data_IF_079876572629
#
_entry.id   IF_079876572629
#
_cell.length_a   1.000
_cell.length_b   1.000
_cell.length_c   1.000
_cell.angle_alpha   90.00
_cell.angle_beta   90.00
_cell.angle_gamma   90.00
#
_symmetry.space_group_name_H-M   'P 1'
#
loop_
_entity.id
_entity.type
_entity.pdbx_description
1 polymer ?
#
# COMPACT_ATOMS: atom_id res chain seq x y z
N UNK A 1 -46.07 -17.45 63.17
CA UNK A 1 -44.71 -16.82 62.69
C UNK A 1 -43.72 -18.20 61.30
N UNK A 2 -44.27 -18.37 60.41
CA UNK A 2 -44.03 -18.86 59.50
C UNK A 2 -42.19 -18.51 58.53
N UNK A 3 -41.19 -19.40 59.02
CA UNK A 3 -40.10 -19.25 58.40
C UNK A 3 -40.14 -19.52 57.22
N UNK A 4 -40.08 -18.91 56.15
CA UNK A 4 -39.49 -19.45 54.71
C UNK A 4 -38.03 -19.60 54.43
N UNK A 5 -37.57 -20.65 53.91
CA UNK A 5 -36.68 -21.12 53.92
C UNK A 5 -36.39 -21.08 52.03
N UNK A 6 -35.41 -19.80 51.60
CA UNK A 6 -34.90 -19.97 50.09
C UNK A 6 -34.18 -20.84 49.73
N UNK A 7 -34.21 -21.30 49.16
CA UNK A 7 -33.20 -22.24 48.63
C UNK A 7 -32.48 -22.10 47.75
N UNK A 8 -31.21 -21.40 47.56
CA UNK A 8 -30.50 -21.17 46.11
C UNK A 8 -29.56 -22.20 45.46
N UNK A 9 -30.09 -22.63 44.73
CA UNK A 9 -29.72 -23.61 43.50
C UNK A 9 -28.58 -22.44 43.15
N UNK A 10 -27.34 -23.19 43.07
CA UNK A 10 -25.66 -22.55 42.39
C UNK A 10 -26.01 -22.93 41.38
N UNK A 11 -26.27 -23.02 39.97
CA UNK A 11 -25.41 -23.75 38.74
C UNK A 11 -24.70 -23.53 38.83
N UNK A 12 -23.70 -24.38 39.17
CA UNK A 12 -22.20 -24.70 38.45
C UNK A 12 -21.64 -25.10 36.95
N UNK A 13 -22.27 -23.83 36.01
CA UNK A 13 -21.50 -23.82 34.40
C UNK A 13 -20.05 -24.67 34.98
N UNK A 14 -20.07 -25.68 34.21
CA UNK A 14 -18.66 -26.21 34.08
C UNK A 14 -18.54 -26.05 32.41
N UNK A 15 -17.71 -24.93 32.22
CA UNK A 15 -17.18 -24.40 30.67
C UNK A 15 -16.40 -25.74 30.32
N UNK A 16 -16.66 -26.43 29.92
CA UNK A 16 -16.03 -27.47 29.09
C UNK A 16 -15.27 -26.82 27.94
N UNK A 17 -13.62 -26.25 28.15
CA UNK A 17 -12.66 -25.95 27.45
C UNK A 17 -12.74 -27.15 26.06
N UNK A 18 -13.40 -27.02 25.07
CA UNK A 18 -13.14 -27.56 23.95
C UNK A 18 -11.46 -27.63 23.67
N UNK A 19 -10.65 -28.72 23.88
CA UNK A 19 -9.28 -28.58 23.35
C UNK A 19 -8.95 -29.23 22.02
N UNK A 20 -9.27 -28.25 20.72
CA UNK A 20 -8.89 -28.47 19.98
C UNK A 20 -8.29 -29.67 19.68
N UNK A 21 -8.50 -30.51 19.08
CA UNK A 21 -7.52 -31.96 18.75
C UNK A 21 -6.62 -31.08 17.75
N UNK A 22 -5.32 -31.69 18.28
CA UNK A 22 -4.04 -31.51 17.71
C UNK A 22 -4.57 -32.62 16.22
N UNK A 23 -4.85 -32.13 14.89
CA UNK A 23 -5.30 -32.60 14.14
C UNK A 23 -4.14 -33.63 13.41
N UNK A 24 -2.62 -33.59 13.52
CA UNK A 24 -1.93 -34.05 13.50
C UNK A 24 -0.69 -35.02 14.40
N UNK A 25 -1.63 -35.34 15.24
CA UNK A 25 -1.34 -35.79 16.32
C UNK A 25 -0.56 -37.63 15.99
N UNK A 26 -1.63 -38.06 15.14
CA UNK A 26 -1.72 -39.29 14.81
C UNK A 26 -1.33 -39.41 12.91
N UNK A 27 -1.04 -38.33 12.78
CA UNK A 27 -0.72 -38.70 11.07
C UNK A 27 0.89 -38.51 11.00
N UNK A 28 1.40 -39.67 10.09
CA UNK A 28 3.15 -39.84 10.63
C UNK A 28 3.03 -39.53 8.55
N UNK A 29 3.84 -38.71 8.34
CA UNK A 29 4.03 -38.21 6.89
C UNK A 29 4.83 -38.64 5.72
N UNK A 30 5.13 -39.09 4.87
CA UNK A 30 6.17 -39.57 3.80
C UNK A 30 7.49 -38.75 4.60
N UNK A 31 8.54 -39.30 4.13
CA UNK A 31 9.59 -38.61 3.84
C UNK A 31 9.77 -37.11 3.16
N UNK A 32 10.40 -36.15 3.65
CA UNK A 32 9.90 -34.56 2.95
C UNK A 32 8.27 -33.64 3.19
N UNK A 33 7.84 -34.75 4.27
CA UNK A 33 6.42 -33.97 4.21
C UNK A 33 6.47 -33.64 5.24
N UNK A 34 5.13 -32.50 6.09
CA UNK A 34 5.13 -32.12 7.02
C UNK A 34 3.58 -32.38 7.28
N UNK A 35 2.66 -32.50 8.50
CA UNK A 35 1.53 -32.42 8.50
C UNK A 35 1.01 -30.95 9.18
N UNK A 36 0.31 -30.77 8.41
CA UNK A 36 -0.29 -29.57 8.49
C UNK A 36 -2.34 -29.59 8.44
N UNK A 37 -2.76 -29.58 9.09
CA UNK A 37 -4.23 -29.54 9.63
C UNK A 37 -4.69 -31.43 9.42
N UNK A 38 -4.25 -32.22 9.41
CA UNK A 38 -4.07 -33.58 9.49
C UNK A 38 -3.62 -33.96 7.65
N UNK A 39 -3.51 -33.29 7.08
CA UNK A 39 -2.92 -33.06 5.80
C UNK A 39 -1.34 -33.82 5.32
N UNK A 40 -0.88 -34.40 4.93
CA UNK A 40 0.57 -34.40 4.70
C UNK A 40 0.84 -33.43 3.58
N UNK A 41 1.75 -32.23 3.82
CA UNK A 41 2.46 -31.36 2.91
C UNK A 41 4.03 -31.94 2.14
N UNK A 42 4.23 -31.06 1.52
CA UNK A 42 5.38 -31.16 1.24
C UNK A 42 6.32 -30.03 2.17
N UNK A 43 7.46 -29.89 2.83
CA UNK A 43 7.92 -29.34 3.56
C UNK A 43 8.17 -28.30 2.65
N UNK A 44 7.89 -27.15 3.15
CA UNK A 44 8.22 -25.46 2.78
C UNK A 44 9.51 -25.64 2.81
N UNK A 45 10.37 -25.06 1.82
CA UNK A 45 11.77 -24.59 1.77
C UNK A 45 11.82 -23.14 1.20
N UNK A 46 13.14 -23.11 2.08
CA UNK A 46 13.37 -21.18 1.48
C UNK A 46 14.23 -21.32 0.49
N UNK A 47 14.07 -20.71 -0.51
CA UNK A 47 14.57 -20.54 -2.01
C UNK A 47 15.29 -19.32 -2.23
N UNK A 48 16.49 -19.10 -1.91
CA UNK A 48 17.25 -17.69 -2.19
C UNK A 48 17.47 -17.02 -3.16
N UNK A 49 16.97 -16.07 -4.33
CA UNK A 49 17.11 -15.58 -5.34
C UNK A 49 18.25 -14.21 -4.99
N UNK A 50 19.35 -15.07 -5.82
CA UNK A 50 20.46 -13.60 -5.72
C UNK A 50 20.88 -13.76 -7.25
N UNK A 51 20.12 -13.90 -8.16
CA UNK A 51 20.46 -13.41 -9.82
C UNK A 51 18.90 -12.80 -10.25
N UNK A 52 18.67 -11.80 -11.16
CA UNK A 52 17.73 -11.51 -11.98
C UNK A 52 17.41 -12.82 -12.33
N UNK A 53 16.07 -12.50 -12.89
CA UNK A 53 15.13 -13.04 -13.70
C UNK A 53 15.02 -13.12 -15.14
N UNK A 54 15.72 -13.78 -15.79
CA UNK A 54 16.00 -13.90 -17.42
C UNK A 54 15.37 -15.34 -17.76
N UNK A 55 14.39 -15.48 -17.38
CA UNK A 55 13.50 -16.71 -17.89
C UNK A 55 11.50 -16.12 -17.13
N UNK A 56 10.84 -16.83 -18.04
CA UNK A 56 10.01 -17.01 -17.54
C UNK A 56 9.72 -17.68 -16.30
N UNK A 57 9.62 -17.64 -15.36
CA UNK A 57 9.72 -18.60 -14.11
C UNK A 57 8.54 -18.43 -12.85
N UNK A 58 8.01 -19.69 -12.52
CA UNK A 58 6.84 -19.64 -11.48
C UNK A 58 7.23 -19.89 -9.96
N UNK A 59 6.83 -18.78 -8.79
CA UNK A 59 6.94 -18.82 -7.25
C UNK A 59 5.75 -19.43 -7.21
N UNK A 60 5.83 -20.66 -6.50
CA UNK A 60 4.44 -21.60 -5.84
C UNK A 60 4.64 -21.33 -4.06
N UNK A 61 3.45 -21.63 -3.59
CA UNK A 61 3.41 -21.40 -2.51
C UNK A 61 3.68 -22.76 -1.44
N UNK A 62 4.54 -23.32 -2.18
CA UNK A 62 5.38 -24.36 -1.62
C UNK A 62 6.59 -24.04 -0.64
N UNK A 63 6.95 -22.55 -1.15
CA UNK A 63 8.39 -22.27 -0.91
C UNK A 63 8.14 -20.42 -0.30
N UNK A 64 9.08 -20.69 0.69
CA UNK A 64 9.30 -19.48 0.98
C UNK A 64 10.47 -18.56 -0.20
N UNK A 65 10.51 -17.64 -1.03
CA UNK A 65 11.32 -16.93 -1.72
C UNK A 65 12.01 -15.56 -0.97
N UNK A 66 13.32 -15.61 -0.66
CA UNK A 66 14.56 -14.75 -0.31
C UNK A 66 14.89 -13.93 -1.59
N UNK A 67 14.92 -12.59 -1.07
CA UNK A 67 15.06 -12.45 -2.17
C UNK A 67 16.44 -11.57 -1.65
N UNK A 68 17.87 -11.92 -2.08
CA UNK A 68 18.89 -12.18 -1.72
C UNK A 68 19.79 -10.73 -1.84
N UNK A 69 18.86 -9.98 -2.89
CA UNK A 69 19.47 -8.40 -3.20
C UNK A 69 18.02 -7.85 -4.09
N UNK A 70 18.48 -6.76 -5.02
CA UNK A 70 17.60 -6.73 -5.93
C UNK A 70 17.56 -7.49 -7.10
N UNK A 71 16.07 -7.77 -6.98
CA UNK A 71 16.36 -9.14 -8.12
C UNK A 71 15.23 -8.13 -9.07
N UNK A 72 16.17 -8.53 -10.32
CA UNK A 72 14.92 -7.78 -11.68
C UNK A 72 14.15 -8.61 -12.64
N UNK A 73 13.25 -8.64 -12.81
CA UNK A 73 12.13 -8.86 -13.81
C UNK A 73 12.72 -8.24 -15.28
N UNK A 74 13.38 -9.58 -16.10
CA UNK A 74 14.14 -8.52 -16.93
C UNK A 74 12.57 -8.12 -18.28
N UNK A 75 13.27 -7.33 -19.27
CA UNK A 75 12.59 -6.84 -20.46
C UNK A 75 12.08 -8.31 -21.18
N UNK A 76 11.18 -8.78 -21.47
CA UNK A 76 10.32 -9.76 -21.75
C UNK A 76 10.12 -10.66 -21.31
N UNK A 77 10.70 -11.16 -20.34
CA UNK A 77 10.45 -11.62 -19.00
C UNK A 77 8.99 -11.85 -18.40
N UNK A 78 8.10 -13.06 -17.71
CA UNK A 78 7.09 -12.72 -17.28
C UNK A 78 8.09 -13.45 -15.75
N UNK A 79 7.64 -12.90 -14.72
CA UNK A 79 7.94 -13.99 -13.36
C UNK A 79 5.88 -14.04 -12.41
N UNK A 80 5.88 -15.13 -12.58
CA UNK A 80 3.88 -15.51 -12.42
C UNK A 80 4.54 -16.17 -10.65
N UNK A 81 3.58 -15.67 -9.85
CA UNK A 81 3.75 -16.15 -8.20
C UNK A 81 1.87 -16.32 -7.96
N UNK A 82 1.91 -17.55 -7.70
CA UNK A 82 0.85 -18.30 -7.03
C UNK A 82 0.50 -18.09 -5.85
N UNK A 83 -1.11 -18.08 -5.71
CA UNK A 83 -2.01 -17.49 -4.28
C UNK A 83 -1.69 -18.29 -3.60
N UNK A 84 -1.05 -17.55 -2.65
CA UNK A 84 -0.74 -18.28 -0.94
C UNK A 84 0.88 -17.65 -0.83
N UNK A 85 1.67 -17.24 -1.99
CA UNK A 85 3.03 -17.29 -1.73
C UNK A 85 3.85 -16.60 -0.78
N UNK A 86 4.59 -16.60 -0.20
CA UNK A 86 5.36 -15.53 0.68
C UNK A 86 6.70 -15.23 0.19
N UNK A 87 6.83 -13.75 -0.19
CA UNK A 87 8.37 -13.42 -0.21
C UNK A 87 8.65 -12.56 0.24
N UNK A 88 10.46 -12.77 0.72
CA UNK A 88 10.79 -12.07 1.80
C UNK A 88 12.02 -11.17 1.13
N UNK A 89 12.01 -10.17 1.56
CA UNK A 89 13.48 -9.60 1.04
C UNK A 89 14.35 -9.67 2.43
N UNK A 90 15.50 -9.57 1.88
CA UNK A 90 16.77 -9.81 3.11
C UNK A 90 17.15 -8.09 3.62
N UNK A 91 17.65 -8.67 4.40
CA UNK A 91 18.14 -7.03 5.37
C UNK A 91 19.35 -5.78 4.10
N UNK A 92 19.17 -4.57 4.06
CA UNK A 92 20.21 -4.16 3.07
C UNK A 92 19.79 -2.83 2.69
N UNK A 93 20.59 -1.79 3.02
CA UNK A 93 20.26 -0.48 2.83
C UNK A 93 21.31 0.04 1.90
N UNK A 94 21.02 1.20 1.26
CA UNK A 94 22.19 1.89 -0.12
C UNK A 94 22.13 0.90 -1.19
N UNK A 95 23.48 0.70 -1.83
CA UNK A 95 23.70 -0.13 -2.93
C UNK A 95 23.05 -1.94 -2.69
N UNK A 96 22.60 -2.33 -1.37
CA UNK A 96 22.83 -3.81 -1.04
C UNK A 96 21.21 -3.58 -0.59
N UNK A 97 20.59 -2.53 -0.68
CA UNK A 97 18.30 -3.03 -0.61
C UNK A 97 18.33 -3.60 -1.23
N UNK A 98 17.81 -4.58 -0.67
CA UNK A 98 16.30 -5.24 -1.72
C UNK A 98 15.33 -5.23 -1.90
N UNK A 99 15.30 -5.23 -3.37
CA UNK A 99 14.01 -5.10 -4.03
C UNK A 99 13.12 -5.94 -4.82
N UNK A 100 11.88 -6.23 -5.08
CA UNK A 100 11.15 -6.77 -6.56
C UNK A 100 11.25 -5.71 -7.79
N UNK A 101 12.39 -5.92 -8.48
CA UNK A 101 12.26 -4.50 -9.57
C UNK A 101 11.57 -5.22 -10.80
N UNK A 102 10.30 -5.05 -11.53
CA UNK A 102 10.42 -5.03 -12.78
C UNK A 102 10.73 -4.46 -13.32
N UNK A 103 11.26 -4.44 -14.46
CA UNK A 103 12.04 -4.02 -15.32
C UNK A 103 10.99 -3.38 -16.48
N UNK A 104 11.39 -2.29 -17.45
CA UNK A 104 10.34 -1.89 -18.53
C UNK A 104 10.28 -2.96 -19.86
N UNK A 105 8.71 -3.13 -20.45
CA UNK A 105 8.69 -4.94 -20.76
C UNK A 105 9.23 -5.92 -20.07
N UNK A 106 9.38 -6.04 -18.47
CA UNK A 106 9.11 -7.10 -17.76
C UNK A 106 7.89 -7.47 -17.46
N UNK A 107 7.45 -8.87 -16.79
CA UNK A 107 6.05 -9.02 -16.14
C UNK A 107 5.96 -9.68 -15.13
N UNK A 108 5.03 -9.02 -14.22
CA UNK A 108 4.76 -9.91 -12.77
C UNK A 108 2.87 -9.73 -13.18
N UNK A 109 3.30 -11.35 -13.00
CA UNK A 109 1.84 -11.79 -12.54
C UNK A 109 1.56 -12.19 -11.49
N UNK A 110 1.11 -11.85 -10.24
CA UNK A 110 1.45 -11.96 -9.10
C UNK A 110 -0.19 -11.90 -8.43
N UNK A 111 -1.40 -12.77 -8.95
CA UNK A 111 -2.40 -13.22 -8.53
C UNK A 111 -3.26 -13.99 -7.61
N UNK A 112 -3.00 -13.79 -6.25
CA UNK A 112 -3.52 -13.87 -5.04
C UNK A 112 -5.05 -14.06 -5.00
N UNK A 113 -5.97 -14.60 -4.15
CA UNK A 113 -6.93 -14.40 -3.82
C UNK A 113 -7.41 -13.67 -2.32
N UNK A 114 -8.83 -13.49 -2.20
CA UNK A 114 -9.06 -13.06 -0.84
C UNK A 114 -8.83 -14.09 0.85
N UNK A 115 -8.63 -15.45 -0.09
CA UNK A 115 -8.47 -16.31 1.37
C UNK A 115 -6.81 -16.32 1.29
N UNK A 116 -5.94 -16.52 0.09
CA UNK A 116 -4.45 -16.69 0.10
C UNK A 116 -3.91 -15.73 -0.65
N UNK A 117 -3.63 -14.47 0.14
CA UNK A 117 -2.88 -13.26 -1.01
C UNK A 117 -1.39 -13.68 -1.11
N UNK A 118 -1.23 -12.95 -1.79
CA UNK A 118 0.18 -13.24 -1.64
C UNK A 118 1.09 -11.94 -1.23
N UNK A 119 2.37 -12.26 -0.29
CA UNK A 119 2.95 -11.39 1.01
C UNK A 119 3.95 -11.37 0.17
N UNK A 120 4.21 -10.09 0.45
CA UNK A 120 5.76 -9.66 0.51
C UNK A 120 5.99 -8.88 1.58
N UNK A 121 7.37 -9.37 2.34
CA UNK A 121 7.72 -8.86 3.56
C UNK A 121 9.31 -8.80 3.88
N UNK A 122 9.52 -8.83 5.21
CA UNK A 122 11.24 -8.97 5.55
C UNK A 122 11.08 -10.43 6.11
N UNK A 123 12.79 -10.89 5.63
CA UNK A 123 12.86 -11.95 6.69
C UNK A 123 12.54 -12.27 7.70
N UNK A 124 12.85 -11.02 8.38
CA UNK A 124 12.66 -10.91 10.27
C UNK A 124 11.05 -11.16 10.65
N UNK A 125 10.31 -10.66 9.51
CA UNK A 125 8.95 -11.36 9.35
C UNK A 125 9.08 -13.06 9.52
N UNK A 126 7.71 -13.65 10.39
CA UNK A 126 7.66 -15.32 10.83
C UNK A 126 6.78 -15.47 9.98
N UNK A 127 6.07 -14.62 9.50
CA UNK A 127 4.99 -15.34 8.52
C UNK A 127 5.07 -16.72 7.41
N UNK A 128 4.33 -17.75 7.29
CA UNK A 128 4.53 -18.74 6.54
C UNK A 128 3.92 -18.96 5.81
N UNK A 129 3.76 -19.56 4.55
CA UNK A 129 3.00 -19.68 3.95
C UNK A 129 1.84 -20.77 4.06
N UNK A 130 1.88 -21.61 5.28
CA UNK A 130 1.14 -22.24 5.96
C UNK A 130 -0.43 -21.61 6.61
N UNK A 131 0.59 -20.34 7.20
CA UNK A 131 -0.07 -19.85 8.15
C UNK A 131 -1.46 -18.51 6.89
N UNK A 132 -0.64 -18.42 5.70
CA UNK A 132 -1.72 -17.76 4.68
C UNK A 132 -2.16 -18.97 4.34
N UNK A 133 -1.87 -20.24 4.32
CA UNK A 133 -2.87 -21.39 3.85
C UNK A 133 -4.57 -21.71 4.95
N UNK A 134 -3.92 -21.45 6.22
CA UNK A 134 -4.52 -21.76 6.93
C UNK A 134 -6.10 -19.88 7.37
N UNK A 135 -5.58 -19.28 6.46
CA UNK A 135 -6.17 -18.02 6.83
C UNK A 135 -6.05 -16.83 7.68
N UNK A 136 -4.32 -16.84 8.35
CA UNK A 136 -3.71 -16.25 8.92
C UNK A 136 -3.30 -15.03 8.28
N UNK A 137 -3.29 -14.01 8.14
CA UNK A 137 -2.34 -12.79 7.24
C UNK A 137 -1.60 -11.96 8.43
N UNK A 138 -1.99 -11.96 9.58
CA UNK A 138 -1.48 -11.31 10.36
C UNK A 138 0.08 -11.68 10.89
N UNK A 139 1.28 -10.35 10.43
CA UNK A 139 2.53 -11.18 11.32
C UNK A 139 2.82 -11.90 12.38
N UNK A 140 2.99 -12.79 13.33
CA UNK A 140 3.37 -13.52 13.95
C UNK A 140 4.35 -12.82 15.23
N UNK A 141 4.84 -11.85 14.66
CA UNK A 141 6.16 -11.44 15.45
C UNK A 141 6.53 -9.60 15.31
N UNK A 142 6.15 -9.49 14.29
CA UNK A 142 6.45 -7.99 14.03
C UNK A 142 4.99 -6.88 14.13
N UNK A 143 5.36 -5.50 14.34
CA UNK A 143 4.23 -4.70 14.88
C UNK A 143 4.19 -4.00 13.20
N UNK A 144 2.57 -3.88 13.04
CA UNK A 144 2.74 -3.15 11.84
C UNK A 144 3.57 -1.48 11.61
N UNK A 145 3.74 -0.77 12.61
CA UNK A 145 4.41 0.35 12.55
C UNK A 145 5.95 0.14 11.96
N UNK A 146 6.85 -1.27 12.09
CA UNK A 146 7.68 -1.72 11.83
C UNK A 146 7.88 -1.46 10.54
N UNK A 147 9.26 -0.74 9.91
CA UNK A 147 9.28 -0.21 8.48
C UNK A 147 10.75 0.19 8.23
N UNK A 148 11.16 0.02 6.88
CA UNK A 148 12.44 0.11 6.37
C UNK A 148 13.19 -1.24 6.63
N UNK A 149 12.81 -2.47 7.16
CA UNK A 149 13.68 -3.80 6.95
C UNK A 149 14.00 -4.44 5.20
N UNK A 150 13.26 -3.98 4.36
CA UNK A 150 13.76 -4.33 3.14
C UNK A 150 13.36 -3.20 1.80
N UNK A 151 13.75 -3.19 0.87
CA UNK A 151 12.91 -1.69 -0.05
C UNK A 151 11.77 -2.37 -0.33
N UNK A 152 11.08 -2.84 -1.36
CA UNK A 152 9.84 -2.80 -1.68
C UNK A 152 9.61 -3.44 -3.21
N UNK A 153 8.35 -2.66 -3.46
CA UNK A 153 8.17 -3.65 -4.90
C UNK A 153 8.17 -2.57 -6.25
N UNK A 154 8.84 -2.49 -7.02
CA UNK A 154 9.07 -1.36 -8.14
C UNK A 154 8.55 -2.31 -9.26
N UNK A 155 7.82 -1.63 -9.74
CA UNK A 155 6.99 -1.92 -11.20
C UNK A 155 7.66 -0.29 -12.30
N UNK A 156 8.34 -0.46 -13.33
CA UNK A 156 8.87 0.16 -14.40
C UNK A 156 7.75 -0.02 -15.97
N UNK A 157 7.04 0.70 -16.58
CA UNK A 157 6.76 0.78 -18.06
C UNK A 157 7.35 1.66 -18.89
N UNK A 158 6.31 1.71 -19.87
CA UNK A 158 7.47 2.27 -21.29
C UNK A 158 5.62 3.65 -21.52
N UNK A 159 4.98 3.95 -20.51
CA UNK A 159 4.06 4.80 -20.83
C UNK A 159 4.41 6.22 -20.40
N UNK A 160 3.57 7.47 -20.93
CA UNK A 160 4.60 8.68 -21.04
C UNK A 160 4.55 9.21 -19.27
N UNK A 161 5.48 10.08 -19.21
CA UNK A 161 5.99 11.05 -18.05
C UNK A 161 5.90 12.36 -18.04
N UNK A 162 5.95 12.91 -17.03
CA UNK A 162 6.49 14.36 -17.64
C UNK A 162 7.49 14.73 -16.75
N UNK A 163 8.78 14.55 -17.15
CA UNK A 163 10.26 14.51 -16.39
C UNK A 163 10.97 15.68 -17.23
N UNK A 164 11.97 15.61 -17.36
CA UNK A 164 13.24 16.06 -17.87
C UNK A 164 13.42 15.87 -19.67
N UNK A 165 13.14 14.21 -19.56
CA UNK A 165 12.96 13.05 -20.79
C UNK A 165 11.76 12.57 -20.71
N UNK A 166 11.45 11.87 -22.25
CA UNK A 166 10.71 10.53 -22.03
C UNK A 166 10.94 9.36 -21.32
N UNK A 167 12.27 9.14 -21.00
CA UNK A 167 12.43 8.09 -19.79
C UNK A 167 13.72 8.45 -19.21
N UNK A 168 13.58 8.25 -17.82
CA UNK A 168 14.38 8.30 -16.90
C UNK A 168 15.16 7.53 -16.15
N UNK A 169 15.46 7.69 -14.90
CA UNK A 169 16.10 6.53 -14.16
C UNK A 169 14.66 6.94 -12.83
N UNK A 170 14.69 5.73 -12.60
CA UNK A 170 13.75 5.83 -11.15
C UNK A 170 15.08 5.90 -9.83
N UNK A 171 13.99 6.52 -8.78
CA UNK A 171 15.20 6.80 -7.99
C UNK A 171 14.91 5.84 -6.85
N UNK A 172 16.12 5.36 -6.05
CA UNK A 172 16.21 4.20 -5.01
C UNK A 172 17.00 3.35 -6.57
N UNK A 173 17.72 3.73 -7.82
CA UNK A 173 17.80 2.59 -8.20
C UNK A 173 19.56 3.16 -9.34
N UNK A 174 20.67 2.82 -8.86
CA UNK A 174 21.61 3.71 -9.53
C UNK A 174 21.42 3.52 -10.90
N UNK A 175 21.77 5.18 -11.47
CA UNK A 175 22.28 5.21 -12.95
C UNK A 175 22.72 4.50 -13.86
N UNK A 176 23.86 3.54 -13.03
CA UNK A 176 23.98 2.20 -13.60
C UNK A 176 23.92 1.25 -14.14
N UNK A 177 22.23 0.99 -13.46
CA UNK A 177 21.79 -0.55 -13.67
C UNK A 177 20.48 0.32 -14.68
N UNK A 178 20.97 -0.26 -15.82
CA UNK A 178 19.71 -0.16 -16.99
C UNK A 178 18.46 -0.55 -16.99
N UNK A 179 18.34 -1.26 -15.86
CA UNK A 179 16.98 -1.85 -15.42
C UNK A 179 16.39 -0.66 -14.81
N UNK A 180 16.68 0.24 -14.14
CA UNK A 180 15.77 1.47 -13.55
C UNK A 180 15.35 2.42 -14.85
N UNK A 181 15.52 1.76 -15.78
CA UNK A 181 14.88 3.36 -16.58
C UNK A 181 13.19 3.00 -16.61
N UNK A 182 12.60 4.19 -16.57
CA UNK A 182 11.36 3.80 -17.20
C UNK A 182 10.84 5.41 -18.21
N UNK A 183 9.53 5.49 -18.18
CA UNK A 183 8.91 6.17 -19.27
C UNK A 183 8.49 5.49 -20.79
N UNK A 184 7.91 6.36 -21.35
CA UNK A 184 8.11 6.33 -22.55
C UNK A 184 6.79 6.84 -23.54
N UNK A 185 6.57 6.02 -24.81
CA UNK A 185 4.88 6.72 -25.40
C UNK A 185 3.97 5.88 -25.15
N UNK A 186 3.77 4.34 -24.69
CA UNK A 186 2.90 3.79 -24.55
C UNK A 186 2.06 3.96 -23.83
N UNK A 187 1.05 4.60 -24.09
CA UNK A 187 -0.33 4.74 -22.88
C UNK A 187 -0.91 3.25 -22.56
N UNK A 188 -1.12 2.42 -23.80
CA UNK A 188 -1.12 0.88 -23.17
C UNK A 188 -0.08 -0.20 -22.67
N UNK A 189 1.12 0.40 -22.21
CA UNK A 189 1.93 -0.44 -21.88
C UNK A 189 1.49 -1.51 -20.33
N UNK A 190 1.59 -2.81 -20.57
CA UNK A 190 1.35 -3.99 -19.79
C UNK A 190 2.42 -4.43 -18.94
N UNK A 191 2.54 -4.28 -17.74
CA UNK A 191 3.02 -4.63 -16.66
C UNK A 191 3.22 -5.88 -16.06
N UNK A 192 1.88 -6.23 -16.67
CA UNK A 192 1.32 -7.62 -16.02
C UNK A 192 0.27 -7.42 -14.93
N UNK A 193 0.29 -8.19 -14.11
CA UNK A 193 -0.98 -8.17 -12.97
C UNK A 193 -0.71 -7.95 -11.66
N UNK A 194 -1.47 -7.38 -10.52
CA UNK A 194 -1.11 -7.86 -9.15
C UNK A 194 -2.62 -7.55 -8.77
N UNK A 195 -3.11 -9.16 -7.87
CA UNK A 195 -4.40 -8.84 -7.04
C UNK A 195 -4.01 -9.49 -6.33
N UNK A 196 -4.51 -8.79 -5.16
CA UNK A 196 -4.91 -9.45 -3.46
C UNK A 196 -3.07 -10.35 -3.16
N UNK A 197 -2.36 -8.77 -2.90
CA UNK A 197 -0.90 -8.45 -2.88
C UNK A 197 -0.67 -7.51 -1.55
N UNK A 198 0.25 -8.19 -0.36
CA UNK A 198 0.08 -7.32 0.96
C UNK A 198 1.41 -7.01 0.65
N UNK A 199 2.04 -5.91 0.57
CA UNK A 199 3.63 -5.18 1.01
C UNK A 199 3.77 -4.63 2.23
N UNK A 200 4.89 -5.22 2.79
CA UNK A 200 5.25 -5.05 4.35
C UNK A 200 6.45 -4.38 5.10
N UNK A 201 6.71 -3.50 5.87
CA UNK A 201 7.80 -3.62 6.38
C UNK A 201 8.76 -3.03 5.75
N UNK A 202 8.80 -2.63 4.06
CA UNK A 202 9.51 -1.49 3.20
C UNK A 202 9.91 -0.62 3.45
N UNK A 203 10.98 -0.02 2.44
CA UNK A 203 10.87 1.91 2.54
C UNK A 203 12.60 1.67 3.20
N UNK A 204 13.65 0.60 2.70
CA UNK A 204 15.14 0.71 3.03
C UNK A 204 15.81 1.83 2.63
N UNK A 205 16.22 2.44 3.17
CA UNK A 205 16.77 3.86 2.66
C UNK A 205 18.45 3.63 1.45
N UNK A 206 17.90 3.88 0.51
CA UNK A 206 19.38 3.69 -0.36
C UNK A 206 20.38 5.12 -0.17
N UNK A 207 19.89 5.69 0.37
CA UNK A 207 21.29 7.00 0.77
C UNK A 207 20.89 8.39 0.38
N UNK A 208 21.35 9.59 0.90
CA UNK A 208 20.82 10.81 0.46
C UNK A 208 19.50 11.07 0.88
N UNK A 209 18.46 10.30 1.58
CA UNK A 209 17.75 10.89 1.58
C UNK A 209 16.43 10.29 0.31
N UNK A 210 17.25 9.03 -0.13
CA UNK A 210 16.43 8.41 -0.59
C UNK A 210 15.93 7.53 -0.32
N UNK A 211 14.66 6.79 -0.40
CA UNK A 211 14.24 5.34 -0.06
C UNK A 211 13.14 4.49 -1.18
N UNK A 212 12.95 3.54 -0.40
CA UNK A 212 11.62 2.83 -1.76
C UNK A 212 10.80 3.05 -1.41
N UNK A 213 9.66 2.84 -2.22
CA UNK A 213 8.15 3.47 -1.79
C UNK A 213 7.91 1.45 -1.50
N UNK A 214 6.98 1.12 -0.75
CA UNK A 214 6.12 0.40 -0.84
C UNK A 214 5.83 -0.63 -1.74
N UNK A 215 4.81 0.54 -2.87
CA UNK A 215 4.84 -0.16 -4.31
C UNK A 215 5.18 1.49 -5.27
N UNK A 216 6.18 1.36 -5.86
CA UNK A 216 6.87 2.23 -6.83
C UNK A 216 6.15 1.95 -8.14
N UNK A 217 5.25 2.47 -9.19
CA UNK A 217 4.73 2.56 -10.28
C UNK A 217 5.52 3.87 -11.07
N UNK A 218 6.51 3.67 -11.95
CA UNK A 218 7.43 4.21 -12.63
C UNK A 218 6.71 4.17 -14.48
N UNK A 219 6.25 5.16 -14.34
CA UNK A 219 5.44 4.99 -16.25
C UNK A 219 4.64 3.96 -16.60
N UNK A 220 3.84 3.39 -15.64
CA UNK A 220 3.42 1.91 -15.76
C UNK A 220 1.76 2.76 -16.64
N UNK A 221 1.64 1.39 -17.74
CA UNK A 221 0.76 1.95 -18.75
C UNK A 221 -1.09 1.01 -18.24
N UNK A 222 -2.17 2.06 -18.49
CA UNK A 222 -3.10 1.24 -18.15
C UNK A 222 -4.01 0.04 -19.05
N UNK A 223 -2.98 -1.12 -19.42
CA UNK A 223 -2.71 -2.08 -20.07
C UNK A 223 -2.73 -3.03 -19.16
N UNK A 224 -1.57 -2.57 -17.74
CA UNK A 224 -1.51 -3.05 -16.43
C UNK A 224 -2.74 -3.37 -15.28
N UNK A 225 -2.95 -4.30 -14.48
CA UNK A 225 -3.80 -4.41 -13.89
C UNK A 225 -3.23 -4.35 -12.26
N UNK A 226 -3.59 -3.17 -11.10
CA UNK A 226 -3.16 -3.61 -9.95
C UNK A 226 -5.02 -3.38 -9.31
N UNK A 227 -4.91 -4.21 -8.23
CA UNK A 227 -6.48 -4.22 -7.53
C UNK A 227 -6.18 -5.67 -6.51
N UNK A 228 -6.98 -4.44 -5.12
CA UNK A 228 -6.68 -5.27 -4.11
C UNK A 228 -5.01 -5.23 -3.26
N UNK A 229 -4.65 -4.14 -3.16
CA UNK A 229 -3.79 -4.13 -2.97
C UNK A 229 -3.50 -3.84 -0.96
N UNK A 230 -2.60 -4.13 -0.34
CA UNK A 230 -2.56 -3.83 0.93
C UNK A 230 -0.81 -3.38 1.30
N UNK A 231 -0.58 -2.18 1.77
CA UNK A 231 0.63 -2.02 2.20
C UNK A 231 0.76 -1.55 3.27
N UNK A 232 2.07 -2.04 4.13
CA UNK A 232 1.95 -2.08 5.89
C UNK A 232 3.46 -1.89 6.24
N UNK A 233 3.59 -0.57 6.68
CA UNK A 233 4.70 -0.09 7.36
C UNK A 233 5.70 0.23 6.47
N UNK A 234 5.94 0.73 6.21
CA UNK A 234 6.84 1.62 5.03
C UNK A 234 7.46 2.42 5.15
N UNK A 235 8.86 2.52 5.07
CA UNK A 235 9.38 3.88 5.59
C UNK A 235 9.19 5.01 5.05
N UNK A 236 9.50 4.93 4.07
CA UNK A 236 8.90 5.96 2.77
C UNK A 236 7.34 5.90 2.69
N UNK A 237 7.21 6.18 1.09
CA UNK A 237 5.42 6.56 1.01
C UNK A 237 5.12 5.00 0.69
N UNK A 238 3.45 5.34 0.96
CA UNK A 238 3.27 3.74 0.61
C UNK A 238 3.31 3.29 -0.45
N UNK A 239 2.17 4.14 -1.44
CA UNK A 239 2.03 4.03 -3.22
C UNK A 239 2.75 5.23 -3.80
N UNK A 240 3.80 5.25 -4.96
CA UNK A 240 4.02 6.44 -5.60
C UNK A 240 3.95 6.05 -7.10
N UNK A 241 3.39 7.39 -7.69
CA UNK A 241 3.47 7.30 -9.02
C UNK A 241 3.89 8.05 -9.75
N UNK A 242 5.06 7.59 -10.28
CA UNK A 242 6.05 8.34 -11.24
C UNK A 242 5.28 8.47 -12.77
N UNK A 243 4.24 9.10 -13.04
CA UNK A 243 3.48 9.55 -14.20
C UNK A 243 3.03 8.20 -14.58
N UNK A 244 2.37 8.32 -16.18
CA UNK A 244 1.97 6.80 -16.49
C UNK A 244 0.59 7.28 -16.96
N UNK A 245 -0.11 6.04 -16.79
CA UNK A 245 -1.63 5.84 -17.14
C UNK A 245 -2.41 4.59 -15.75
N UNK A 246 -1.46 4.39 -15.81
CA UNK A 246 -2.21 2.86 -14.88
C UNK A 246 -3.11 3.16 -13.68
N UNK A 247 -4.58 2.24 -13.81
CA UNK A 247 -5.84 2.41 -13.02
C UNK A 247 -5.31 1.46 -11.75
N UNK A 248 -5.21 1.94 -10.13
CA UNK A 248 -5.25 1.48 -9.34
C UNK A 248 -6.87 1.37 -8.70
N UNK A 249 -7.42 -0.06 -7.95
CA UNK A 249 -8.47 -0.31 -7.31
C UNK A 249 -8.40 -1.06 -5.92
N UNK A 250 -9.25 -0.24 -4.91
CA UNK A 250 -9.11 -1.19 -3.46
C UNK A 250 -7.78 -1.43 -2.92
N UNK A 251 -6.94 0.52 -3.01
CA UNK A 251 -5.75 0.25 -2.08
C UNK A 251 -5.95 0.61 -0.86
N UNK A 252 -5.30 -0.10 0.24
CA UNK A 252 -5.10 -0.27 1.59
C UNK A 252 -3.72 0.42 1.91
N UNK A 253 -3.48 1.73 3.06
CA UNK A 253 -2.20 1.71 3.27
C UNK A 253 -1.90 2.05 4.58
N UNK A 254 -1.04 0.94 5.08
CA UNK A 254 -1.23 1.29 6.79
C UNK A 254 0.11 1.68 7.52
N UNK A 255 -0.02 3.26 7.80
CA UNK A 255 1.72 3.17 8.27
C UNK A 255 2.76 3.43 7.25
N UNK A 256 2.60 4.40 6.39
CA UNK A 256 4.07 5.11 5.90
C UNK A 256 4.87 5.42 6.77
N UNK A 257 5.64 5.78 6.43
CA UNK A 257 7.10 7.00 7.23
C UNK A 257 7.23 8.34 6.29
N UNK A 258 6.42 8.59 5.47
CA UNK A 258 6.45 9.61 4.50
C UNK A 258 4.89 9.51 4.05
N UNK A 259 4.79 9.65 2.81
CA UNK A 259 3.24 10.06 2.37
C UNK A 259 2.78 8.33 2.10
N UNK A 260 1.14 8.68 2.28
CA UNK A 260 0.83 7.44 2.60
C UNK A 260 0.21 6.57 0.44
N UNK A 261 -0.06 8.31 -0.40
CA UNK A 261 0.06 8.03 -1.36
C UNK A 261 0.21 9.26 -2.21
N UNK A 262 1.64 9.37 -2.90
CA UNK A 262 2.12 10.38 -3.76
C UNK A 262 1.86 10.04 -5.06
N UNK A 263 1.53 11.29 -5.72
CA UNK A 263 1.74 11.36 -7.17
C UNK A 263 2.53 12.26 -8.01
N UNK A 264 2.89 11.74 -8.76
CA UNK A 264 4.28 12.56 -9.61
C UNK A 264 4.12 12.95 -11.35
N UNK A 265 4.89 13.22 -11.93
CA UNK A 265 5.38 13.46 -13.03
C UNK A 265 4.26 13.87 -14.16
N UNK A 266 2.50 14.08 -13.40
CA UNK A 266 1.81 13.69 -14.30
C UNK A 266 0.95 12.78 -14.85
N UNK A 267 0.83 12.02 -13.02
CA UNK A 267 0.01 10.68 -13.71
C UNK A 267 -1.11 10.57 -13.96
N UNK A 268 -1.55 9.93 -15.44
CA UNK A 268 -3.40 10.31 -16.19
C UNK A 268 -3.98 8.95 -15.66
N UNK A 269 -4.21 8.12 -14.09
CA UNK A 269 -4.80 7.10 -13.95
C UNK A 269 -6.15 7.42 -13.12
N UNK A 270 -5.98 6.09 -12.22
CA UNK A 270 -7.48 6.41 -11.37
C UNK A 270 -7.29 5.69 -10.32
N UNK A 271 -7.02 6.05 -9.47
CA UNK A 271 -7.15 5.59 -7.92
C UNK A 271 -8.63 5.23 -7.26
N UNK A 272 -9.25 4.62 -7.12
CA UNK A 272 -10.82 4.11 -6.68
C UNK A 272 -10.56 3.09 -5.74
N UNK A 273 -11.37 3.53 -4.83
CA UNK A 273 -11.72 2.80 -3.22
C UNK A 273 -10.01 3.07 -2.44
N UNK A 274 -10.71 3.59 -1.87
CA UNK A 274 -8.73 3.12 -1.03
C UNK A 274 -9.21 3.63 0.35
N UNK A 275 -8.63 3.00 1.19
CA UNK A 275 -8.06 3.86 2.63
C UNK A 275 -6.62 3.62 2.65
N UNK A 276 -6.53 4.72 3.76
CA UNK A 276 -4.89 5.26 4.49
C UNK A 276 -5.58 5.29 5.56
N UNK A 277 -4.69 4.82 6.66
CA UNK A 277 -4.47 5.04 8.23
C UNK A 277 -2.94 5.56 8.47
N UNK A 278 -3.07 7.05 8.65
CA UNK A 278 -1.94 7.46 9.12
C UNK A 278 -1.24 6.83 10.40
N UNK A 279 0.19 6.95 10.71
CA UNK A 279 1.08 6.32 11.57
C UNK A 279 1.46 7.49 11.88
N UNK A 280 2.44 7.73 13.23
CA UNK A 280 3.41 8.79 14.03
C UNK A 280 4.33 9.34 13.24
N UNK A 281 4.83 8.84 12.20
CA UNK A 281 5.77 9.01 10.77
C UNK A 281 5.25 9.40 9.68
N UNK A 282 4.01 9.25 9.49
CA UNK A 282 3.17 9.78 8.08
C UNK A 282 3.29 11.11 8.03
N UNK A 283 3.56 12.24 7.22
CA UNK A 283 3.72 13.10 7.24
C UNK A 283 2.48 13.55 6.48
N UNK A 284 2.03 13.18 4.84
CA UNK A 284 0.76 13.29 4.48
C UNK A 284 -0.06 12.44 3.83
N UNK A 285 -1.28 12.14 4.08
CA UNK A 285 -2.14 11.15 3.77
C UNK A 285 -2.29 11.19 2.10
N UNK A 286 -2.21 12.21 1.51
CA UNK A 286 -1.96 12.51 0.06
C UNK A 286 -0.88 13.39 0.15
N UNK A 287 0.15 13.11 -0.71
CA UNK A 287 1.00 14.30 -1.30
C UNK A 287 0.61 14.07 -3.17
N UNK A 288 0.48 15.35 -3.62
CA UNK A 288 0.03 15.27 -4.73
C UNK A 288 0.71 16.44 -5.81
N UNK A 289 1.82 16.12 -6.39
CA UNK A 289 2.58 16.96 -7.20
C UNK A 289 1.83 17.14 -8.69
N UNK A 290 2.39 17.98 -9.36
CA UNK A 290 2.44 18.46 -10.82
C UNK A 290 3.01 17.77 -11.62
N UNK A 291 3.19 18.41 -12.38
CA UNK A 291 3.99 18.19 -13.96
C UNK A 291 5.61 18.43 -13.65
N UNK A 292 6.55 17.93 -13.72
CA UNK A 292 8.04 18.39 -13.90
C UNK A 292 8.59 18.88 -15.52
N UNK A 293 8.08 18.37 -16.40
CA UNK A 293 8.07 18.64 -18.06
C UNK A 293 7.00 19.00 -17.85
N UNK A 294 6.80 18.57 -19.75
CA UNK A 294 6.02 19.74 -20.58
C UNK A 294 4.41 18.68 -20.76
N UNK A 295 4.12 17.31 -20.05
CA UNK A 295 3.23 17.17 -20.12
C UNK A 295 2.40 16.94 -19.28
N UNK A 296 1.11 17.58 -19.87
CA UNK A 296 0.23 17.91 -18.87
C UNK A 296 -0.85 16.23 -19.07
N UNK A 297 -0.99 15.72 -17.73
CA UNK A 297 -1.55 15.40 -17.04
C UNK A 297 -2.37 15.21 -15.78
N UNK A 298 -3.45 14.71 -15.79
CA UNK A 298 -4.41 14.51 -14.79
C UNK A 298 -5.05 13.47 -14.38
N UNK A 299 -5.52 13.11 -13.18
CA UNK A 299 -5.83 12.19 -12.44
C UNK A 299 -6.71 12.05 -11.72
N UNK A 300 -7.38 11.16 -10.82
CA UNK A 300 -8.60 10.97 -10.48
C UNK A 300 -8.27 10.13 -9.27
N UNK A 301 -8.34 10.58 -7.61
CA UNK A 301 -8.48 9.97 -6.84
C UNK A 301 -9.87 9.97 -6.00
N UNK A 302 -10.92 8.62 -6.05
CA UNK A 302 -12.09 8.75 -5.77
C UNK A 302 -12.24 7.49 -4.44
N UNK A 303 -13.56 8.14 -3.89
CA UNK A 303 -14.12 6.86 -3.01
C UNK A 303 -12.98 6.85 -2.01
N UNK A 304 -12.59 7.40 -1.02
CA UNK A 304 -11.25 7.31 -0.13
C UNK A 304 -11.87 7.50 1.70
N UNK A 305 -11.39 6.70 2.00
CA UNK A 305 -11.65 6.70 3.31
C UNK A 305 -10.16 6.92 4.18
N UNK A 306 -9.78 8.09 4.95
CA UNK A 306 -8.71 8.42 5.33
C UNK A 306 -8.34 8.62 7.13
N UNK A 307 -7.68 8.04 8.00
CA UNK A 307 -7.71 8.07 9.52
C UNK A 307 -6.11 9.12 9.40
N UNK A 308 -6.32 10.02 10.12
CA UNK A 308 -5.36 10.52 10.37
C UNK A 308 -4.78 10.43 11.65
N UNK A 309 -3.65 11.05 11.97
CA UNK A 309 -2.93 10.40 13.39
C UNK A 309 -1.84 12.07 13.88
N UNK A 310 -1.72 12.13 14.84
CA UNK A 310 -1.26 13.74 15.27
C UNK A 310 -0.25 14.24 14.75
N UNK A 311 0.35 13.49 14.00
CA UNK A 311 1.46 14.28 12.65
C UNK A 311 0.85 14.60 11.40
N UNK A 312 0.01 13.80 10.41
CA UNK A 312 -0.20 13.66 9.66
C UNK A 312 -0.91 14.78 9.02
N UNK A 313 -0.56 15.31 7.93
CA UNK A 313 -1.56 16.58 7.50
C UNK A 313 -2.63 15.27 6.77
N UNK A 314 -3.65 16.07 6.01
CA UNK A 314 -4.95 15.61 5.08
C UNK A 314 -4.10 15.39 3.73
N UNK A 315 -3.36 16.66 3.20
CA UNK A 315 -2.64 16.63 2.18
C UNK A 315 -1.97 17.77 1.50
N UNK A 316 -0.82 17.54 1.01
CA UNK A 316 -0.34 18.74 0.74
C UNK A 316 -0.43 18.72 -1.32
N UNK A 317 -0.78 19.19 -1.77
CA UNK A 317 -1.03 20.08 -3.06
C UNK A 317 -0.17 20.87 -3.92
N UNK A 318 0.99 20.33 -4.17
CA UNK A 318 2.37 21.52 -4.76
C UNK A 318 3.00 21.48 -6.19
N UNK A 319 3.30 22.07 -6.48
CA UNK A 319 4.18 22.10 -8.14
C UNK A 319 3.08 22.21 -9.38
N UNK A 320 2.18 22.69 -9.21
CA UNK A 320 1.14 22.98 -10.27
C UNK A 320 0.12 21.79 -10.03
N UNK A 321 -0.53 21.01 -9.42
CA UNK A 321 -1.05 19.95 -8.99
C UNK A 321 -2.46 19.93 -10.24
N UNK A 322 -2.46 18.79 -10.41
CA UNK A 322 -3.82 18.31 -11.45
C UNK A 322 -4.62 17.09 -11.41
N UNK A 323 -5.91 17.57 -10.87
CA UNK A 323 -6.98 16.29 -11.11
C UNK A 323 -8.15 16.21 -10.46
N UNK A 324 -8.80 15.31 -10.14
CA UNK A 324 -10.00 15.37 -9.82
C UNK A 324 -10.22 14.13 -8.24
N UNK A 325 -10.87 15.12 -7.20
CA UNK A 325 -10.53 14.29 -6.18
C UNK A 325 -11.92 14.43 -5.06
N UNK A 326 -12.56 13.10 -5.25
CA UNK A 326 -14.32 13.29 -4.79
C UNK A 326 -14.33 12.24 -4.02
N UNK A 327 -15.68 12.07 -3.19
CA UNK A 327 -15.86 11.20 -2.41
C UNK A 327 -14.98 10.94 -1.61
N UNK A 328 -14.32 11.37 -0.46
CA UNK A 328 -12.95 11.22 0.33
C UNK A 328 -13.49 11.84 1.35
N UNK A 329 -13.35 10.78 2.54
CA UNK A 329 -13.70 11.14 3.50
C UNK A 329 -12.45 11.11 4.74
N UNK A 330 -12.27 11.90 5.90
CA UNK A 330 -11.40 12.41 6.72
C UNK A 330 -11.84 12.48 8.02
N UNK A 331 -10.90 12.01 9.11
CA UNK A 331 -11.13 11.59 10.77
C UNK A 331 -10.14 11.29 11.12
N UNK A 332 -10.04 11.77 12.53
CA UNK A 332 -9.05 11.63 13.86
C UNK A 332 -7.98 12.38 12.95
N UNK A 333 -7.91 13.53 12.46
CA UNK A 333 -6.68 14.95 12.57
C UNK A 333 -6.88 15.77 13.70
N UNK A 334 -5.53 15.98 13.56
CA UNK A 334 -5.54 17.00 14.71
C UNK A 334 -5.90 18.55 14.91
N UNK A 335 -6.26 19.40 15.48
CA UNK A 335 -6.27 20.91 14.95
C UNK A 335 -5.06 21.44 14.59
N UNK A 336 -5.05 21.90 13.48
CA UNK A 336 -3.82 22.41 12.52
C UNK A 336 -3.43 23.75 13.32
N UNK A 337 -4.03 24.63 13.93
CA UNK A 337 -3.80 25.51 14.79
C UNK A 337 -2.99 25.46 15.85
N UNK A 338 -3.14 24.31 16.63
CA UNK A 338 -2.46 23.99 18.17
C UNK A 338 -1.09 23.02 17.65
N UNK A 339 -1.36 22.06 16.58
CA UNK A 339 -0.26 21.10 16.03
C UNK A 339 0.90 21.86 14.94
N UNK A 340 0.19 22.53 14.01
CA UNK A 340 1.08 23.39 12.82
C UNK A 340 0.73 22.20 11.76
N UNK A 341 -0.46 21.02 11.73
CA UNK A 341 -0.03 19.68 11.06
C UNK A 341 -1.66 19.68 10.95
N UNK A 342 -2.01 18.83 10.12
CA UNK A 342 -3.80 18.22 10.39
C UNK A 342 -4.56 18.95 9.04
N UNK A 343 -4.08 19.78 8.32
CA UNK A 343 -4.88 20.19 6.80
C UNK A 343 -4.42 19.82 5.72
N UNK A 344 -5.26 20.20 4.67
CA UNK A 344 -5.01 20.13 3.35
C UNK A 344 -5.04 21.60 2.70
N UNK A 345 -3.40 21.84 2.01
CA UNK A 345 -2.92 22.80 1.52
C UNK A 345 -3.26 22.39 0.03
N UNK A 346 -2.97 24.22 -0.34
CA UNK A 346 -2.48 24.21 -1.93
C UNK A 346 -1.02 25.24 -2.00
N UNK A 347 -0.03 24.44 -2.36
CA UNK A 347 1.14 25.57 -2.43
C UNK A 347 1.71 25.67 -4.05
N UNK A 348 1.51 26.98 -4.42
CA UNK A 348 2.13 27.75 -5.00
C UNK A 348 3.60 27.36 -5.12
N UNK A 349 4.73 27.00 -6.42
CA UNK A 349 5.71 26.96 -6.49
C UNK A 349 6.30 28.41 -6.04
N UNK A 350 7.58 28.79 -6.36
CA UNK A 350 8.42 30.18 -5.88
C UNK A 350 7.67 31.08 -7.11
N UNK A 351 7.21 32.24 -7.41
CA UNK A 351 7.00 33.32 -8.78
C UNK A 351 5.90 32.36 -9.64
N UNK A 352 5.25 31.72 -9.23
CA UNK A 352 3.86 31.42 -9.99
C UNK A 352 2.65 31.15 -9.36
N UNK A 353 1.91 31.02 -9.65
CA UNK A 353 0.15 31.12 -9.47
C UNK A 353 -0.77 29.74 -9.81
N UNK A 354 0.14 28.81 -10.37
CA UNK A 354 -0.22 27.91 -11.39
C UNK A 354 -0.85 26.97 -10.04
N UNK A 355 -0.65 26.59 -8.84
CA UNK A 355 -1.71 25.48 -8.28
C UNK A 355 -2.71 26.28 -8.16
N UNK A 356 -2.60 27.75 -7.61
CA UNK A 356 -4.09 28.45 -7.15
C UNK A 356 -4.79 28.56 -8.72
N UNK A 357 -4.22 29.20 -9.77
CA UNK A 357 -4.66 29.10 -11.23
C UNK A 357 -5.47 27.60 -11.25
N UNK A 358 -4.97 26.61 -11.38
CA UNK A 358 -5.68 25.26 -11.79
C UNK A 358 -6.84 24.90 -10.80
N UNK A 359 -6.78 25.28 -9.12
CA UNK A 359 -7.89 25.29 -8.92
C UNK A 359 -9.11 26.08 -8.70
N UNK A 360 -8.89 27.26 -9.75
CA UNK A 360 -9.49 28.64 -10.18
C UNK A 360 -10.17 27.75 -11.84
N UNK A 361 -10.00 27.41 -12.91
CA UNK A 361 -9.86 27.08 -13.47
C UNK A 361 -10.58 25.68 -13.73
N UNK A 362 -10.15 24.82 -12.60
CA UNK A 362 -11.33 23.85 -12.72
C UNK A 362 -10.12 22.21 -13.29
N UNK A 363 -8.96 22.89 -13.49
CA UNK A 363 -7.92 21.91 -13.86
C UNK A 363 -7.80 20.67 -12.28
N UNK A 364 -7.52 21.41 -11.21
CA UNK A 364 -7.76 20.69 -10.07
C UNK A 364 -8.82 20.92 -9.89
N UNK A 365 -9.82 19.65 -9.04
CA UNK A 365 -11.06 19.83 -8.44
C UNK A 365 -11.63 18.73 -7.65
N UNK A 366 -12.13 19.41 -6.33
CA UNK A 366 -12.35 18.82 -5.29
C UNK A 366 -13.90 18.53 -5.52
N UNK A 367 -14.87 17.41 -4.83
CA UNK A 367 -16.17 17.63 -4.90
C UNK A 367 -16.46 16.65 -3.85
N UNK A 368 -17.21 16.55 -3.19
CA UNK A 368 -17.90 15.74 -1.77
C UNK A 368 -16.73 14.97 -1.19
N UNK A 369 -16.31 16.25 -0.68
CA UNK A 369 -15.33 15.61 0.72
C UNK A 369 -16.21 15.95 1.94
N UNK A 370 -15.88 15.11 2.62
CA UNK A 370 -16.51 14.59 4.38
C UNK A 370 -15.90 14.75 5.55
N UNK A 371 -15.24 15.87 6.19
CA UNK A 371 -14.59 15.64 7.64
C UNK A 371 -15.15 15.44 8.80
N UNK A 372 -14.89 14.28 10.12
CA UNK A 372 -15.32 14.83 11.22
C UNK A 372 -14.22 15.46 11.90
N UNK A 373 -14.32 17.04 12.00
CA UNK A 373 -13.87 17.76 12.63
C UNK A 373 -13.14 17.30 14.20
N UNK A 374 -12.43 18.28 14.82
CA UNK A 374 -12.02 18.35 16.38
C UNK A 374 -12.73 19.22 16.78
N UNK A 375 -12.97 19.37 17.81
CA UNK A 375 -14.02 20.41 18.69
C UNK A 375 -13.21 21.52 18.34
N UNK A 376 -14.25 22.21 18.52
CA UNK A 376 -14.08 23.96 17.85
C UNK A 376 -13.08 24.06 16.83
N UNK A 377 -12.90 23.43 15.70
CA UNK A 377 -12.08 23.47 14.18
C UNK A 377 -13.13 23.96 13.47
N UNK A 378 -12.99 24.78 12.48
CA UNK A 378 -13.77 25.15 11.37
C UNK A 378 -12.77 24.26 10.29
N UNK A 379 -13.97 24.42 9.09
CA UNK A 379 -13.88 23.75 7.61
C UNK A 379 -12.78 24.60 7.20
N UNK A 380 -12.13 25.92 7.17
CA UNK A 380 -11.29 26.57 6.81
C UNK A 380 -10.37 26.57 7.41
N UNK A 381 -9.96 26.08 8.69
CA UNK A 381 -8.83 26.13 9.31
C UNK A 381 -7.81 24.97 9.37
N UNK A 382 -9.09 23.75 8.40
CA UNK A 382 -8.73 22.50 7.42
C UNK A 382 -8.50 22.30 6.55
N UNK A 383 -9.30 22.80 5.85
CA UNK A 383 -8.83 23.04 4.52
C UNK A 383 -8.43 24.33 3.69
N UNK A 384 -7.28 24.42 3.82
CA UNK A 384 -6.93 26.04 3.18
C UNK A 384 -6.83 26.42 1.89
N UNK A 385 -7.00 27.09 1.37
CA UNK A 385 -6.47 28.08 -0.06
C UNK A 385 -8.03 28.22 -0.65
N UNK A 386 -9.47 27.81 0.20
CA UNK A 386 -10.53 28.01 -0.61
C UNK A 386 -11.09 26.29 -1.34
N UNK A 387 -10.71 25.54 -0.58
CA UNK A 387 -10.89 24.11 -0.72
C UNK A 387 -12.24 23.83 0.60
N UNK A 388 -12.10 24.74 1.48
CA UNK A 388 -13.13 24.35 2.23
C UNK A 388 -14.71 24.29 1.71
N UNK A 389 -14.89 25.05 0.44
CA UNK A 389 -15.66 24.88 0.19
C UNK A 389 -16.52 23.81 -0.59
N UNK A 390 -15.56 22.82 -0.87
CA UNK A 390 -16.02 21.41 -1.76
C UNK A 390 -15.96 20.43 -0.39
N UNK A 391 -16.21 20.55 0.75
CA UNK A 391 -16.19 20.21 2.26
C UNK A 391 -17.16 20.30 2.91
N UNK A 392 -17.84 19.25 3.62
CA UNK A 392 -18.71 18.96 4.72
C UNK A 392 -17.99 18.76 6.03
N UNK A 393 -18.60 19.26 6.99
CA UNK A 393 -18.12 18.89 8.55
C UNK A 393 -19.48 17.97 8.66
N UNK A 394 -19.53 16.47 9.40
CA UNK A 394 -20.03 15.50 9.41
C UNK A 394 -19.74 14.46 10.83
N UNK A 395 -20.60 14.35 11.66
CA UNK A 395 -20.90 13.33 12.69
C UNK A 395 -20.51 12.03 12.15
N UNK A 396 -21.07 11.37 11.31
CA UNK A 396 -21.22 10.26 10.40
C UNK A 396 -21.02 10.13 9.37
N UNK A 397 -20.06 8.99 9.00
CA UNK A 397 -20.00 9.63 6.80
C UNK A 397 -21.20 8.62 5.80
N UNK A 398 -21.25 9.45 5.19
CA UNK A 398 -22.23 9.02 4.03
C UNK A 398 -21.06 8.79 2.61
N UNK A 399 -20.15 9.02 2.53
CA UNK A 399 -19.24 8.63 1.61
C UNK A 399 -18.26 7.95 1.88
N UNK A 400 -16.80 7.67 0.94
CA UNK A 400 -15.53 6.98 1.65
C UNK A 400 -15.40 5.67 1.32
N UNK A 401 -14.73 4.96 1.58
CA UNK A 401 -14.26 3.51 1.07
C UNK A 401 -15.58 2.78 1.06
N UNK A 402 -15.51 2.05 -0.14
CA UNK A 402 -16.21 0.52 1.04
C UNK A 402 -15.20 -0.61 1.12
N UNK A 403 -14.98 -0.63 2.22
CA UNK A 403 -14.43 -1.60 3.36
C UNK A 403 -14.57 -3.06 2.70
N UNK A 404 -15.87 -3.17 2.29
CA UNK A 404 -15.78 -4.84 2.30
C UNK A 404 -14.56 -5.62 1.20
N UNK A 405 -14.20 -4.67 0.35
CA UNK A 405 -12.94 -5.08 -1.11
C UNK A 405 -12.20 -5.28 -0.21
N UNK A 406 -11.95 -4.89 0.86
CA UNK A 406 -10.53 -4.83 2.17
C UNK A 406 -10.67 -5.75 3.06
N UNK A 407 -11.84 -6.82 2.80
CA UNK A 407 -12.00 -7.25 4.01
C UNK A 407 -10.69 -8.93 4.09
N UNK A 408 -10.07 -9.17 3.07
CA UNK A 408 -8.68 -9.81 2.96
C UNK A 408 -7.20 -9.67 3.96
N UNK A 409 -7.57 -8.08 3.58
CA UNK A 409 -6.14 -7.74 4.57
C UNK A 409 -5.84 -7.98 5.94
N UNK A 410 -4.31 -7.90 6.20
CA UNK A 410 -4.08 -8.45 7.51
C UNK A 410 -4.71 -6.57 8.78
N UNK A 411 -4.98 -5.52 7.86
CA UNK A 411 -5.85 -4.44 8.68
C UNK A 411 -6.85 -4.86 8.96
N UNK A 412 -8.04 -5.55 8.43
CA UNK A 412 -9.39 -6.11 8.47
C UNK A 412 -9.11 -6.94 10.17
N UNK A 413 -8.13 -8.20 9.91
CA UNK A 413 -7.47 -9.29 10.77
C UNK A 413 -7.50 -8.27 11.98
N UNK A 414 -6.66 -7.65 11.96
CA UNK A 414 -6.10 -6.72 13.23
C UNK A 414 -7.22 -5.83 13.45
N UNK A 415 -8.65 -5.87 13.39
CA UNK A 415 -9.84 -4.76 13.50
C UNK A 415 -9.48 -3.26 13.41
N UNK A 416 -8.62 -2.69 12.92
CA UNK A 416 -8.76 -1.45 12.65
C UNK A 416 -9.17 -1.02 11.39
N UNK A 417 -9.85 -1.30 10.96
CA UNK A 417 -10.53 -0.83 9.89
C UNK A 417 -12.35 -1.03 10.45
N UNK A 418 -12.49 -1.06 11.45
CA UNK A 418 -13.54 -0.54 12.42
C UNK A 418 -13.65 0.76 12.56
N UNK A 419 -14.61 1.28 11.93
CA UNK A 419 -15.02 2.84 11.66
C UNK A 419 -14.78 2.95 10.73
N UNK A 420 -13.98 2.64 9.63
CA UNK A 420 -14.37 2.80 8.06
C UNK A 420 -15.68 2.51 7.56
#
# INVERSE_FOLDING_TARGET
>A
MKKLFILFFVVLASLQSCKQKDSCADTVCPNGQVCVDGTCQGATTNVVISSNISSNTTWTADNVYELGGRITVLDGVTLTIEPGTVIKGQAGTGANATALLVARGGKINAVGTPTKPIIFTSVADEITPEQVGAGLFISPNLDPATQGLWGGVIILGKAPISASANEIQIEGIPTTDPNGLYGGNDVSDNSGVMKYVSIRHGGANIGNGNEINGLTLGGVGNGTTIENIEIVGNQDDGIEFFGGTVNVSNLLVWFSGDDAIDTDQAWAGTLNNFIVICGSATDHALEIDGPEGTLMGSHTLRNGSIKGSPEAELGDFRACPRGTFENIFFFDFVDPATAGRGDLSISNPTNSTCSTDNLTNGVLTFSNLQVILPTNVTLSSVFKNGTSTFATSVTTRTIGANKTALNWTWAEQANVLLGF
#
